data_IF_569803091090
#
_entry.id   IF_569803091090
#
_cell.length_a   1.000
_cell.length_b   1.000
_cell.length_c   1.000
_cell.angle_alpha   90.00
_cell.angle_beta   90.00
_cell.angle_gamma   90.00
#
_symmetry.space_group_name_H-M   'P 1'
#
loop_
_entity.id
_entity.type
_entity.pdbx_description
1 polymer ?
#
# COMPACT_ATOMS: atom_id res chain seq x y z
N UNK A 1 6.46 27.29 5.48
CA UNK A 1 6.24 27.41 7.04
C UNK A 1 5.71 28.46 8.16
N UNK A 2 4.96 28.83 7.59
CA UNK A 2 4.37 29.97 8.47
C UNK A 2 2.95 29.20 9.02
N UNK A 3 2.48 28.37 7.92
CA UNK A 3 1.01 27.62 8.26
C UNK A 3 1.14 26.26 9.19
N UNK A 4 2.69 25.96 9.08
CA UNK A 4 3.21 24.61 10.13
C UNK A 4 3.28 25.50 11.51
N UNK A 5 4.18 26.69 11.77
CA UNK A 5 4.15 27.43 13.00
C UNK A 5 3.18 27.98 13.97
N UNK A 6 2.16 28.18 13.20
CA UNK A 6 0.83 29.05 13.60
C UNK A 6 -0.22 27.78 14.01
N UNK A 7 0.04 26.46 13.19
CA UNK A 7 -1.61 25.39 13.54
C UNK A 7 -0.59 24.46 14.67
N UNK A 8 -1.93 24.67 15.49
CA UNK A 8 -1.75 23.34 16.26
C UNK A 8 -2.11 21.83 16.52
N UNK A 9 -3.05 21.95 15.32
CA UNK A 9 -3.54 20.64 14.81
C UNK A 9 -2.30 19.48 13.80
N UNK A 10 -2.41 18.49 13.83
CA UNK A 10 -1.07 17.52 13.62
C UNK A 10 -1.65 17.70 12.33
N UNK A 11 -3.21 17.04 11.88
CA UNK A 11 -3.66 17.21 10.54
C UNK A 11 -3.19 18.27 9.53
N UNK A 12 -3.31 19.80 10.20
CA UNK A 12 -3.31 20.84 9.45
C UNK A 12 -1.66 21.10 9.40
N UNK A 13 -0.90 20.47 10.16
CA UNK A 13 0.83 20.68 10.42
C UNK A 13 1.16 19.58 9.56
N UNK A 14 0.61 18.26 8.70
CA UNK A 14 0.84 17.64 8.05
C UNK A 14 0.14 17.97 6.42
N UNK A 15 -0.66 18.66 6.71
CA UNK A 15 -1.66 19.22 4.81
C UNK A 15 -2.27 18.61 4.81
N UNK A 16 -2.57 16.90 5.94
CA UNK A 16 -3.91 16.32 5.09
C UNK A 16 -5.47 16.92 5.89
N UNK A 17 -6.66 16.36 5.44
CA UNK A 17 -7.60 16.52 5.84
C UNK A 17 -7.92 15.73 7.00
N UNK A 18 -8.51 16.22 7.83
CA UNK A 18 -8.81 15.26 9.32
C UNK A 18 -10.40 14.14 8.72
N UNK A 19 -9.57 13.21 8.52
CA UNK A 19 -10.86 12.02 8.17
C UNK A 19 -10.49 10.69 8.83
N UNK A 20 -11.44 10.01 8.88
CA UNK A 20 -11.73 8.95 9.84
C UNK A 20 -10.25 7.65 8.85
N UNK A 21 -10.74 7.76 7.47
CA UNK A 21 -10.64 6.87 6.20
C UNK A 21 -8.95 7.16 6.00
N UNK A 22 -8.35 8.44 6.24
CA UNK A 22 -6.95 8.52 5.95
C UNK A 22 -6.02 7.27 5.70
N UNK A 23 -5.38 6.71 5.11
CA UNK A 23 -4.64 5.44 5.01
C UNK A 23 -3.21 6.45 5.27
N UNK A 24 -2.68 5.38 5.82
CA UNK A 24 -1.37 5.79 6.78
C UNK A 24 -0.18 6.65 5.43
N UNK A 25 -0.54 6.00 4.16
CA UNK A 25 0.53 5.96 2.88
C UNK A 25 0.24 7.72 2.74
N UNK A 26 -1.29 7.93 2.58
CA UNK A 26 -1.44 9.65 2.51
C UNK A 26 -0.78 10.51 4.01
N UNK A 27 -0.97 10.09 5.25
CA UNK A 27 -0.19 10.61 6.34
C UNK A 27 1.58 10.60 5.76
N UNK A 28 1.89 9.79 5.31
CA UNK A 28 3.50 9.23 4.97
C UNK A 28 4.12 10.50 4.01
N UNK A 29 2.70 10.51 2.80
CA UNK A 29 3.13 11.18 1.66
C UNK A 29 3.03 12.69 1.86
N UNK A 30 2.34 13.19 2.91
CA UNK A 30 2.12 14.27 3.32
C UNK A 30 3.73 14.67 4.46
N UNK A 31 3.75 14.15 5.14
CA UNK A 31 4.97 14.04 6.08
C UNK A 31 6.12 14.34 4.92
N UNK A 32 6.71 13.79 3.98
CA UNK A 32 7.62 13.92 3.29
C UNK A 32 7.66 15.35 2.49
N UNK A 33 6.25 15.42 1.99
CA UNK A 33 6.62 16.58 1.04
C UNK A 33 6.68 17.75 1.88
N UNK A 34 6.46 18.07 3.04
CA UNK A 34 6.39 18.76 4.52
C UNK A 34 7.89 18.99 4.91
N UNK A 35 8.12 17.35 4.90
CA UNK A 35 9.71 17.38 5.55
C UNK A 35 10.46 18.19 4.71
N UNK A 36 10.53 17.91 3.20
CA UNK A 36 11.48 17.97 1.64
C UNK A 36 10.94 19.92 1.67
N UNK A 37 10.36 20.36 2.29
CA UNK A 37 10.07 21.83 2.47
C UNK A 37 10.43 22.46 3.33
N UNK A 38 10.90 21.72 4.55
CA UNK A 38 11.17 22.61 6.02
C UNK A 38 12.70 22.00 6.22
N UNK A 39 12.95 21.33 5.70
CA UNK A 39 14.48 20.59 5.61
C UNK A 39 15.34 21.68 5.79
N UNK A 40 16.21 21.61 7.39
CA UNK A 40 17.43 22.58 7.59
C UNK A 40 18.59 22.71 6.90
N UNK A 41 18.96 21.78 5.59
CA UNK A 41 19.85 21.98 4.70
C UNK A 41 19.35 22.56 3.83
N UNK A 42 18.24 23.10 3.48
CA UNK A 42 17.66 24.24 2.28
C UNK A 42 17.84 25.42 3.20
N UNK A 43 17.94 25.75 4.55
CA UNK A 43 17.53 26.93 4.93
C UNK A 43 18.64 27.31 6.08
N UNK A 44 19.53 26.74 6.19
CA UNK A 44 21.15 26.95 6.71
C UNK A 44 20.87 28.05 7.58
N UNK A 45 20.92 28.03 9.14
CA UNK A 45 20.87 29.31 10.18
C UNK A 45 19.27 30.00 10.37
N UNK A 46 18.18 29.12 9.73
CA UNK A 46 17.23 29.66 10.26
C UNK A 46 16.41 28.86 11.14
N UNK A 47 16.25 29.41 12.39
CA UNK A 47 15.33 28.66 13.74
C UNK A 47 13.99 28.30 13.30
N UNK A 48 13.57 28.72 12.52
CA UNK A 48 12.01 28.89 12.11
C UNK A 48 11.71 27.60 11.38
N UNK A 49 12.52 27.10 10.43
CA UNK A 49 12.84 25.62 9.62
C UNK A 49 13.28 24.91 9.94
N UNK A 50 14.05 24.45 11.28
CA UNK A 50 13.94 23.83 12.25
C UNK A 50 13.06 23.45 13.38
N UNK A 51 12.46 24.49 13.39
CA UNK A 51 11.00 24.12 14.48
C UNK A 51 9.91 23.65 13.97
N UNK A 52 9.89 24.27 12.08
CA UNK A 52 8.69 23.58 11.46
C UNK A 52 8.98 22.25 11.23
N UNK A 53 10.27 21.56 11.17
CA UNK A 53 10.27 20.10 10.69
C UNK A 53 10.34 19.57 11.69
N UNK A 54 10.62 19.87 12.85
CA UNK A 54 10.06 19.45 14.49
C UNK A 54 8.85 18.86 14.74
N UNK A 55 8.30 20.21 14.28
CA UNK A 55 6.80 20.00 14.85
C UNK A 55 6.02 19.01 13.22
N UNK A 56 6.22 19.12 12.31
CA UNK A 56 5.96 17.97 10.88
C UNK A 56 6.52 16.49 11.58
N UNK A 57 7.78 16.11 11.94
CA UNK A 57 7.98 14.86 12.87
C UNK A 57 7.45 14.82 13.86
N UNK A 58 6.84 15.47 14.77
CA UNK A 58 6.00 14.75 15.62
C UNK A 58 4.66 14.82 15.38
N UNK A 59 3.84 15.21 14.50
CA UNK A 59 2.63 14.95 14.04
C UNK A 59 2.24 13.71 13.47
N UNK A 60 3.68 13.59 12.45
CA UNK A 60 3.71 12.15 11.88
C UNK A 60 4.38 10.93 13.06
N UNK A 61 4.84 11.37 14.03
CA UNK A 61 4.69 9.94 15.17
C UNK A 61 3.27 9.93 15.66
N UNK A 62 2.62 10.99 16.14
CA UNK A 62 1.38 10.80 16.45
C UNK A 62 0.05 10.14 15.79
N UNK A 63 0.15 10.74 13.94
CA UNK A 63 -1.38 10.25 13.37
C UNK A 63 -0.60 9.21 12.83
N UNK A 64 0.90 8.56 12.66
CA UNK A 64 1.50 7.09 12.14
C UNK A 64 0.55 6.03 12.16
N UNK A 65 0.93 6.10 13.92
CA UNK A 65 0.62 4.96 15.19
C UNK A 65 -0.93 4.70 15.50
N UNK A 66 -1.66 4.17 15.06
CA UNK A 66 -3.00 3.95 15.43
C UNK A 66 -3.69 4.05 16.25
N UNK A 67 -2.72 3.97 17.67
CA UNK A 67 -3.13 3.69 18.87
C UNK A 67 -3.18 5.39 19.01
N UNK A 68 -1.72 5.70 18.85
CA UNK A 68 -1.45 7.67 19.40
C UNK A 68 -2.74 8.12 18.34
N UNK A 69 -3.10 8.13 17.44
CA UNK A 69 -3.71 8.41 16.30
C UNK A 69 -5.39 8.49 17.32
N UNK A 70 -5.70 7.41 17.07
CA UNK A 70 -7.19 7.09 18.05
C UNK A 70 -7.05 7.80 19.29
N UNK A 71 -5.97 8.21 20.52
CA UNK A 71 -6.00 8.95 21.65
C UNK A 71 -5.82 10.40 21.09
N UNK A 72 -5.32 10.90 20.10
CA UNK A 72 -5.72 12.25 19.52
C UNK A 72 -6.68 12.86 19.24
N UNK A 73 -7.47 11.58 18.73
CA UNK A 73 -8.81 11.85 17.66
C UNK A 73 -10.26 11.85 18.91
N UNK A 74 -9.54 11.11 20.17
CA UNK A 74 -10.75 10.80 21.15
C UNK A 74 -10.79 12.08 21.90
N UNK A 75 -9.76 13.25 21.59
CA UNK A 75 -9.58 14.25 22.43
C UNK A 75 -10.45 15.29 21.99
N UNK A 76 -11.27 15.84 23.00
CA UNK A 76 -12.44 16.96 22.60
C UNK A 76 -11.26 18.38 22.15
N UNK A 77 -11.77 18.96 21.09
CA UNK A 77 -10.98 19.96 20.85
C UNK A 77 -10.49 21.06 20.75
N UNK A 78 -11.31 21.60 22.07
CA UNK A 78 -11.14 22.79 23.13
C UNK A 78 -9.86 22.25 24.31
N UNK A 79 -9.46 20.79 24.61
CA UNK A 79 -8.00 20.64 25.37
C UNK A 79 -6.83 19.83 24.19
N UNK A 80 -5.90 20.53 23.64
CA UNK A 80 -5.00 20.08 22.98
C UNK A 80 -4.37 21.18 24.09
N UNK A 81 -3.16 20.10 24.74
CA UNK A 81 -2.35 20.69 25.70
C UNK A 81 -1.16 21.33 24.38
N UNK A 82 -0.90 22.60 24.60
CA UNK A 82 0.78 22.70 24.22
C UNK A 82 1.72 21.31 24.52
N UNK A 83 1.72 20.97 22.99
CA UNK A 83 2.66 19.60 23.33
C UNK A 83 4.07 20.54 23.77
N UNK A 84 4.60 19.81 24.85
CA UNK A 84 6.02 20.78 25.35
C UNK A 84 6.83 19.50 23.91
N UNK A 85 6.99 20.09 23.14
CA UNK A 85 7.86 19.80 21.64
C UNK A 85 9.17 19.44 22.30
N UNK A 86 10.17 20.30 22.99
CA UNK A 86 10.99 19.92 23.05
C UNK A 86 11.23 18.57 24.31
N UNK A 87 10.65 17.81 24.97
CA UNK A 87 11.06 17.22 26.25
C UNK A 87 10.90 15.43 25.95
N UNK A 88 10.97 15.15 24.64
CA UNK A 88 11.44 13.89 23.79
C UNK A 88 12.86 14.02 23.44
N UNK A 89 13.65 13.33 23.86
CA UNK A 89 15.14 13.23 23.88
C UNK A 89 14.99 11.51 22.80
N UNK A 90 15.07 11.53 21.62
CA UNK A 90 15.97 11.03 20.94
C UNK A 90 15.95 9.35 21.46
N UNK A 91 15.12 8.18 20.19
CA UNK A 91 15.99 6.83 19.85
C UNK A 91 16.09 7.52 18.28
N UNK A 92 16.95 8.06 18.11
CA UNK A 92 16.67 9.37 16.05
C UNK A 92 17.31 9.05 14.96
N UNK A 93 18.44 8.05 15.65
CA UNK A 93 19.20 7.54 14.29
C UNK A 93 18.52 6.41 13.46
N UNK A 94 18.20 5.27 14.37
CA UNK A 94 17.35 3.96 13.74
C UNK A 94 16.32 4.51 13.41
N UNK A 95 15.54 5.39 13.85
CA UNK A 95 14.00 5.91 13.40
C UNK A 95 14.53 6.99 11.89
N UNK A 96 15.78 7.40 12.05
CA UNK A 96 15.79 8.40 10.51
C UNK A 96 16.25 7.36 9.55
N UNK A 97 17.51 6.42 9.83
CA UNK A 97 17.42 4.92 8.96
C UNK A 97 16.38 4.30 8.46
N UNK A 98 15.33 3.85 9.37
CA UNK A 98 14.32 3.24 9.18
C UNK A 98 13.02 4.09 7.74
N UNK A 99 13.41 5.53 8.32
CA UNK A 99 12.27 6.41 7.69
C UNK A 99 12.80 6.24 6.79
N UNK A 100 14.25 6.23 6.30
CA UNK A 100 14.69 6.90 4.69
C UNK A 100 14.65 5.30 4.08
N UNK A 101 14.65 4.23 4.76
CA UNK A 101 14.90 2.93 4.31
C UNK A 101 13.29 2.83 3.69
N UNK A 102 12.42 2.85 4.25
CA UNK A 102 10.97 3.27 4.04
C UNK A 102 10.67 3.74 3.05
N UNK A 103 11.12 5.43 3.17
CA UNK A 103 10.88 5.86 2.02
C UNK A 103 11.86 5.41 0.49
N UNK A 104 12.61 4.77 0.54
CA UNK A 104 13.36 4.35 -0.82
C UNK A 104 12.22 2.62 -0.60
N UNK A 105 11.58 2.20 -0.06
CA UNK A 105 10.84 1.08 -0.36
C UNK A 105 9.60 1.55 -1.13
N UNK A 106 8.84 2.52 -0.64
CA UNK A 106 8.20 3.49 -0.61
C UNK A 106 8.08 3.96 -2.73
N UNK A 107 9.44 4.02 -2.55
CA UNK A 107 9.75 5.39 -4.04
C UNK A 107 9.66 3.94 -4.68
N UNK A 108 10.01 2.76 -4.62
CA UNK A 108 10.10 1.09 -5.44
C UNK A 108 8.83 1.73 -5.73
N UNK A 109 7.83 1.00 -4.58
CA UNK A 109 6.65 0.55 -5.16
C UNK A 109 5.64 2.04 -5.72
N UNK A 110 5.73 2.84 -5.74
CA UNK A 110 5.03 4.00 -6.50
C UNK A 110 5.97 3.85 -7.92
N UNK A 111 6.79 3.24 -8.16
CA UNK A 111 7.58 3.41 -9.43
C UNK A 111 8.30 5.01 -9.98
N UNK A 112 8.54 5.42 -8.54
CA UNK A 112 9.62 6.59 -8.60
C UNK A 112 10.95 6.76 -8.35
N UNK A 113 11.79 6.02 -9.91
CA UNK A 113 13.07 5.47 -9.91
C UNK A 113 13.96 6.61 -9.96
N UNK A 114 13.43 7.73 -9.87
CA UNK A 114 14.35 8.97 -9.79
C UNK A 114 16.00 8.98 -9.07
N UNK A 115 15.60 9.17 -7.22
CA UNK A 115 16.62 8.83 -6.72
C UNK A 115 17.55 7.82 -6.71
N UNK A 116 17.35 6.48 -7.00
CA UNK A 116 17.89 4.98 -7.64
C UNK A 116 18.38 5.48 -8.77
N UNK A 117 17.57 6.15 -10.05
CA UNK A 117 19.27 6.69 -11.14
C UNK A 117 19.99 7.81 -10.77
N UNK A 118 19.77 8.83 -9.93
CA UNK A 118 20.72 9.51 -9.41
C UNK A 118 22.21 9.02 -8.51
N UNK A 119 21.55 7.90 -7.59
CA UNK A 119 22.23 7.50 -6.92
C UNK A 119 23.05 6.69 -7.98
N UNK A 120 22.67 5.37 -8.53
CA UNK A 120 23.37 4.69 -10.16
C UNK A 120 24.41 5.55 -10.73
N UNK A 121 24.42 7.05 -11.07
CA UNK A 121 25.03 8.16 -11.48
C UNK A 121 26.22 7.93 -10.65
N UNK A 122 25.61 8.66 -9.74
CA UNK A 122 26.63 8.95 -8.56
C UNK A 122 27.97 8.05 -8.14
N UNK A 123 27.58 6.79 -7.63
CA UNK A 123 28.09 5.72 -7.83
C UNK A 123 29.16 5.11 -9.03
N UNK A 124 28.77 5.35 -10.67
CA UNK A 124 29.44 5.14 -11.56
C UNK A 124 30.30 6.17 -11.83
N UNK A 125 30.16 7.34 -11.28
CA UNK A 125 31.10 8.60 -11.08
C UNK A 125 32.15 8.49 -10.04
N UNK A 126 31.93 8.06 -9.28
CA UNK A 126 32.78 7.89 -8.19
C UNK A 126 34.09 6.23 -8.28
N UNK A 127 32.94 5.41 -9.13
CA UNK A 127 33.75 4.40 -9.82
C UNK A 127 34.04 4.44 -11.01
N UNK A 128 34.95 4.72 -12.00
CA UNK A 128 35.44 4.74 -13.35
C UNK A 128 35.08 3.19 -13.92
N UNK A 129 35.95 2.42 -13.29
CA UNK A 129 36.25 0.90 -13.70
C UNK A 129 34.84 0.16 -13.34
N UNK A 130 33.56 0.53 -13.02
CA UNK A 130 32.46 0.14 -12.95
C UNK A 130 31.59 0.07 -14.58
N UNK A 131 32.26 0.86 -15.08
CA UNK A 131 31.49 1.36 -16.92
C UNK A 131 29.97 1.48 -16.77
N UNK A 132 29.14 2.12 -15.77
CA UNK A 132 27.96 2.05 -15.45
C UNK A 132 27.63 2.71 -16.11
N UNK A 133 27.54 3.18 -17.65
CA UNK A 133 27.14 4.23 -18.39
C UNK A 133 25.61 3.93 -18.57
N UNK A 134 24.75 4.68 -19.51
CA UNK A 134 23.73 5.39 -19.41
C UNK A 134 23.10 3.88 -19.69
N UNK A 135 23.14 3.33 -20.32
CA UNK A 135 22.93 1.71 -20.55
C UNK A 135 22.46 0.57 -19.51
N UNK A 136 23.74 0.89 -19.00
CA UNK A 136 23.63 0.33 -17.56
C UNK A 136 22.64 0.52 -16.45
N UNK A 137 22.84 1.75 -16.33
CA UNK A 137 21.64 2.33 -15.27
C UNK A 137 20.30 1.87 -15.90
N UNK A 138 19.37 2.29 -16.95
CA UNK A 138 18.84 1.55 -17.74
C UNK A 138 17.91 0.09 -17.76
N UNK A 139 19.23 -0.54 -17.35
CA UNK A 139 19.00 -2.12 -17.66
C UNK A 139 18.64 -2.49 -16.29
N UNK A 140 19.54 -1.76 -14.98
CA UNK A 140 19.20 -1.99 -13.72
C UNK A 140 17.79 -1.70 -13.70
N UNK A 141 17.41 -0.58 -14.07
CA UNK A 141 16.18 0.21 -13.68
C UNK A 141 15.01 -1.05 -14.25
N UNK A 142 15.31 -1.22 -15.86
CA UNK A 142 14.42 -1.97 -16.21
C UNK A 142 13.90 -3.10 -15.63
N UNK A 143 15.02 -3.88 -14.47
CA UNK A 143 15.05 -4.51 -13.92
C UNK A 143 14.67 -4.64 -12.29
N UNK A 144 14.46 -3.82 -12.11
CA UNK A 144 13.86 -2.78 -11.06
C UNK A 144 12.62 -2.52 -10.95
N UNK A 145 11.94 -2.42 -12.30
CA UNK A 145 10.69 -2.73 -12.92
C UNK A 145 9.78 -3.70 -12.89
N UNK A 146 10.70 -4.20 -13.30
CA UNK A 146 10.12 -6.05 -13.35
C UNK A 146 9.94 -6.76 -12.09
N UNK A 147 11.03 -6.86 -10.97
CA UNK A 147 10.97 -6.91 -9.53
C UNK A 147 8.92 -5.92 -9.46
N UNK A 148 9.66 -5.25 -8.94
CA UNK A 148 8.18 -4.35 -8.28
C UNK A 148 7.02 -4.69 -9.25
N UNK A 149 6.67 -4.96 -10.89
CA UNK A 149 5.48 -5.51 -11.23
C UNK A 149 5.16 -7.07 -10.32
N UNK A 150 6.69 -7.88 -10.22
CA UNK A 150 5.98 -9.20 -9.54
C UNK A 150 5.56 -8.95 -8.11
N UNK A 151 6.31 -8.19 -6.91
CA UNK A 151 5.99 -7.59 -5.80
C UNK A 151 4.31 -7.05 -5.79
N UNK A 152 3.89 -6.04 -6.84
CA UNK A 152 2.66 -5.53 -6.73
C UNK A 152 1.75 -6.98 -7.06
N UNK A 153 1.91 -7.22 -7.95
CA UNK A 153 1.05 -8.77 -8.78
C UNK A 153 0.58 -9.86 -6.67
N UNK A 154 1.78 -9.80 -6.45
CA UNK A 154 2.20 -10.91 -5.14
C UNK A 154 1.27 -10.39 -4.23
N UNK A 155 1.19 -8.58 -3.82
CA UNK A 155 0.88 -8.16 -2.93
C UNK A 155 -0.92 -8.33 -3.51
N UNK A 156 -1.03 -7.85 -4.42
CA UNK A 156 -2.70 -8.34 -4.79
C UNK A 156 -3.52 -9.63 -4.76
N UNK A 157 -2.38 -10.70 -5.20
CA UNK A 157 -2.94 -12.06 -4.46
C UNK A 157 -2.77 -12.32 -3.33
N UNK A 158 -1.97 -12.02 -2.71
CA UNK A 158 -2.48 -11.73 -0.83
C UNK A 158 -3.81 -11.55 -0.71
N UNK A 159 -4.02 -9.83 -0.92
CA UNK A 159 -4.77 -9.44 -0.36
C UNK A 159 -6.27 -9.93 -0.69
N UNK A 160 -6.67 -10.78 -2.47
CA UNK A 160 -7.03 -11.56 -2.80
C UNK A 160 -7.88 -12.90 -1.87
N UNK A 161 -6.62 -13.63 -1.71
CA UNK A 161 -6.16 -14.65 -0.76
C UNK A 161 -6.96 -14.61 0.69
N UNK A 162 -6.45 -13.17 1.48
CA UNK A 162 -7.17 -12.68 2.39
C UNK A 162 -8.82 -12.78 2.68
N UNK A 163 -8.70 -11.71 1.49
CA UNK A 163 -10.53 -11.84 1.27
C UNK A 163 -11.21 -13.05 1.34
N UNK A 164 -11.17 -14.21 -0.14
CA UNK A 164 -11.66 -15.33 0.27
C UNK A 164 -11.30 -16.29 1.54
N UNK A 165 -10.07 -16.17 2.07
CA UNK A 165 -10.20 -16.76 3.60
C UNK A 165 -10.91 -16.25 4.63
N UNK A 166 -11.04 -14.80 4.61
CA UNK A 166 -11.89 -14.33 5.96
C UNK A 166 -13.10 -14.68 5.98
N UNK A 167 -13.77 -14.91 4.15
CA UNK A 167 -15.45 -15.03 3.26
C UNK A 167 -15.52 -16.89 4.39
N UNK A 168 -14.51 -17.79 3.97
CA UNK A 168 -14.44 -19.08 4.53
C UNK A 168 -14.51 -19.47 5.83
N UNK A 169 -13.57 -18.48 6.58
CA UNK A 169 -13.93 -18.53 8.23
C UNK A 169 -14.91 -18.18 8.46
N UNK A 170 -16.02 -17.10 8.14
CA UNK A 170 -17.59 -16.54 8.72
C UNK A 170 -18.32 -17.58 8.19
N UNK A 171 -18.22 -18.00 7.18
CA UNK A 171 -18.80 -19.54 7.23
C UNK A 171 -18.79 -20.63 7.64
N UNK A 172 -17.37 -20.75 8.23
CA UNK A 172 -17.19 -21.83 8.90
C UNK A 172 -17.78 -21.25 10.53
N UNK A 173 -17.99 -19.92 10.99
CA UNK A 173 -18.62 -19.74 12.33
C UNK A 173 -20.06 -20.17 12.30
N UNK A 174 -20.16 -19.42 11.18
CA UNK A 174 -21.99 -19.50 11.14
C UNK A 174 -22.35 -21.17 11.07
N UNK A 175 -21.23 -21.79 10.38
CA UNK A 175 -21.85 -23.98 10.43
C UNK A 175 -21.96 -24.01 11.69
N UNK A 176 -20.58 -23.39 12.74
CA UNK A 176 -21.04 -23.95 14.22
C UNK A 176 -21.62 -23.25 15.10
N UNK A 177 -22.89 -22.22 14.50
CA UNK A 177 -23.91 -21.62 15.41
C UNK A 177 -25.65 -22.51 14.90
N UNK A 178 -25.47 -23.54 13.60
CA UNK A 178 -26.42 -23.81 13.14
C UNK A 178 -26.31 -25.39 14.06
N UNK A 179 -27.51 -25.31 14.53
CA UNK A 179 -28.53 -26.65 15.01
C UNK A 179 -27.79 -27.90 14.08
N UNK A 180 -27.29 -29.04 14.58
CA UNK A 180 -27.20 -30.53 14.00
C UNK A 180 -28.19 -30.82 12.91
N UNK A 181 -29.23 -30.77 13.47
CA UNK A 181 -30.50 -31.09 12.09
C UNK A 181 -31.09 -30.48 11.37
N UNK A 182 -30.60 -28.82 11.30
CA UNK A 182 -30.62 -28.05 10.35
C UNK A 182 -30.10 -28.44 8.94
N UNK A 183 -30.26 -29.49 8.50
CA UNK A 183 -29.65 -29.91 7.45
C UNK A 183 -29.68 -29.21 6.00
N UNK A 184 -31.04 -28.39 5.67
CA UNK A 184 -31.03 -27.20 4.70
C UNK A 184 -29.92 -26.12 4.76
N UNK A 185 -30.00 -26.06 6.23
CA UNK A 185 -28.85 -24.94 6.24
C UNK A 185 -27.59 -24.99 6.43
N UNK A 186 -26.92 -26.11 6.80
CA UNK A 186 -25.58 -27.00 7.00
C UNK A 186 -25.65 -27.31 5.19
N UNK A 187 -26.58 -27.59 4.53
CA UNK A 187 -25.84 -27.81 2.88
C UNK A 187 -25.93 -26.56 2.25
N UNK A 188 -26.78 -25.61 2.46
CA UNK A 188 -26.24 -24.13 2.13
C UNK A 188 -24.78 -23.82 2.35
N UNK A 189 -24.52 -23.74 3.47
CA UNK A 189 -23.29 -23.22 3.75
C UNK A 189 -22.09 -24.03 3.13
N UNK A 190 -22.34 -25.45 2.82
CA UNK A 190 -21.76 -26.66 2.18
C UNK A 190 -21.14 -26.07 0.60
N UNK A 191 -22.49 -25.73 -0.19
CA UNK A 191 -22.53 -25.39 -1.22
C UNK A 191 -21.67 -24.14 -1.42
N UNK A 192 -22.16 -23.19 -0.34
CA UNK A 192 -21.12 -21.76 0.02
C UNK A 192 -19.57 -21.96 0.08
N UNK A 193 -19.44 -22.91 0.77
CA UNK A 193 -17.68 -23.26 0.93
C UNK A 193 -17.24 -23.88 -0.48
N UNK A 194 -18.61 -24.78 -0.92
CA UNK A 194 -17.26 -25.18 -2.00
C UNK A 194 -17.41 -24.03 -3.34
N UNK A 195 -18.43 -22.86 -3.42
CA UNK A 195 -18.03 -22.16 -4.35
C UNK A 195 -16.99 -21.32 -4.25
N UNK A 196 -17.01 -21.18 -2.74
CA UNK A 196 -15.55 -20.47 -2.65
C UNK A 196 -14.00 -20.46 -3.27
N UNK A 197 -14.30 -22.26 -2.67
CA UNK A 197 -12.71 -23.21 -2.77
C UNK A 197 -12.67 -22.60 -4.44
N UNK A 198 -14.02 -23.09 -5.13
CA UNK A 198 -13.53 -23.44 -6.87
C UNK A 198 -13.52 -22.28 -7.19
N UNK A 199 -14.19 -21.44 -7.08
CA UNK A 199 -13.72 -19.49 -7.40
C UNK A 199 -12.30 -19.20 -7.52
N UNK A 200 -11.74 -19.25 -5.74
CA UNK A 200 -10.40 -18.83 -5.20
C UNK A 200 -9.48 -18.56 -7.02
N UNK A 201 -9.29 -19.76 -7.55
CA UNK A 201 -8.31 -19.79 -8.65
C UNK A 201 -8.62 -18.59 -9.52
N UNK A 202 -9.76 -18.69 -9.89
CA UNK A 202 -9.87 -17.34 -10.81
C UNK A 202 -10.72 -16.06 -10.14
N UNK A 203 -10.89 -15.93 -9.17
CA UNK A 203 -10.81 -14.39 -8.80
C UNK A 203 -9.03 -13.85 -8.68
N UNK A 204 -8.01 -14.29 -8.09
CA UNK A 204 -6.79 -14.83 -8.25
C UNK A 204 -6.50 -14.09 -9.58
N UNK A 205 -6.57 -15.28 -10.38
CA UNK A 205 -6.39 -15.09 -11.96
C UNK A 205 -6.87 -12.89 -12.55
N UNK A 206 -7.71 -13.13 -12.32
CA UNK A 206 -8.87 -11.98 -12.63
C UNK A 206 -8.27 -10.89 -11.62
N UNK A 207 -7.90 -10.82 -10.29
CA UNK A 207 -7.15 -9.48 -9.50
C UNK A 207 -5.79 -9.55 -10.58
N UNK A 208 -4.92 -10.29 -10.18
CA UNK A 208 -3.94 -10.24 -10.98
C UNK A 208 -4.01 -9.53 -12.83
N UNK A 209 -4.62 -9.47 -13.75
CA UNK A 209 -4.95 -9.40 -14.63
C UNK A 209 -5.57 -7.90 -14.89
N UNK A 210 -6.58 -7.51 -13.43
CA UNK A 210 -7.11 -5.94 -13.53
C UNK A 210 -5.85 -5.08 -13.31
N UNK A 211 -4.76 -5.63 -12.92
CA UNK A 211 -3.53 -4.41 -12.32
C UNK A 211 -2.82 -4.08 -13.58
N UNK A 212 -2.58 -4.78 -14.92
CA UNK A 212 -2.10 -4.58 -16.36
C UNK A 212 -3.13 -3.74 -16.86
N UNK A 213 -4.40 -3.90 -16.77
CA UNK A 213 -5.59 -2.94 -17.04
C UNK A 213 -5.85 -1.71 -17.09
N UNK A 214 -5.45 -1.20 -15.67
CA UNK A 214 -5.13 0.06 -15.39
C UNK A 214 -4.30 1.22 -15.47
N UNK A 215 -4.96 2.63 -16.45
CA UNK A 215 -4.17 2.73 -17.50
C UNK A 215 -3.39 4.21 -16.43
N UNK A 216 -3.68 4.23 -15.06
CA UNK A 216 -2.64 5.09 -14.22
C UNK A 216 -1.41 5.26 -14.04
N UNK A 217 -0.74 4.89 -15.01
CA UNK A 217 0.78 5.28 -14.68
C UNK A 217 1.19 5.36 -16.11
N UNK A 218 1.08 6.79 -16.55
CA UNK A 218 1.58 7.36 -17.48
C UNK A 218 2.99 7.40 -18.10
N UNK A 219 3.57 6.24 -18.82
CA UNK A 219 4.56 6.82 -19.58
C UNK A 219 4.38 5.57 -20.96
N UNK A 220 4.33 6.10 -22.28
CA UNK A 220 4.05 5.91 -23.12
C UNK A 220 5.55 5.41 -24.01
N UNK A 221 5.68 3.67 -23.82
CA UNK A 221 6.49 3.25 -24.90
C UNK A 221 5.47 1.78 -25.65
N UNK A 222 5.37 2.48 -26.35
CA UNK A 222 4.87 2.14 -27.72
C UNK A 222 6.37 1.20 -28.11
N UNK A 223 5.95 -0.23 -27.83
CA UNK A 223 6.49 -1.32 -28.93
C UNK A 223 6.06 -2.31 -28.81
N UNK A 224 5.26 -3.27 -27.78
CA UNK A 224 5.00 -4.70 -27.21
C UNK A 224 3.66 -4.83 -26.80
N UNK A 225 2.84 -4.34 -26.89
CA UNK A 225 1.76 -4.57 -26.16
C UNK A 225 0.69 -5.49 -26.45
N UNK A 226 1.15 -6.31 -27.69
CA UNK A 226 0.54 -7.64 -28.20
C UNK A 226 0.70 -8.82 -27.44
N UNK A 227 1.92 -9.25 -27.33
CA UNK A 227 2.50 -10.62 -27.07
C UNK A 227 2.45 -10.64 -25.69
N UNK A 228 2.58 -10.24 -24.85
CA UNK A 228 2.25 -10.15 -22.90
C UNK A 228 0.93 -10.78 -22.51
N UNK A 229 0.07 -11.02 -23.21
CA UNK A 229 -1.30 -11.06 -22.56
C UNK A 229 -1.60 -12.47 -22.20
N UNK A 230 -0.56 -13.02 -22.61
CA UNK A 230 -0.68 -14.91 -22.61
C UNK A 230 0.96 -14.98 -21.40
N UNK A 231 1.27 -14.05 -20.76
CA UNK A 231 2.64 -14.56 -19.54
C UNK A 231 1.24 -15.06 -18.41
N UNK A 232 0.33 -14.47 -18.70
CA UNK A 232 -0.45 -14.39 -16.84
C UNK A 232 -1.30 -14.96 -16.89
N UNK A 233 -1.80 -15.59 -18.09
CA UNK A 233 -2.69 -16.83 -17.41
C UNK A 233 -2.26 -18.01 -17.02
N UNK A 234 -2.61 -17.89 -15.91
CA UNK A 234 -2.50 -19.19 -14.99
C UNK A 234 -3.46 -20.39 -15.17
N UNK A 235 -4.55 -20.36 -15.55
CA UNK A 235 -5.78 -20.97 -15.98
C UNK A 235 -5.93 -20.88 -17.45
N UNK A 236 -6.63 -22.17 -18.48
CA UNK A 236 -6.61 -21.88 -19.27
C UNK A 236 -8.07 -21.86 -19.80
N UNK A 237 -8.28 -21.01 -20.53
CA UNK A 237 -9.56 -20.58 -21.32
C UNK A 237 -10.96 -21.06 -21.04
N UNK A 238 -10.40 -22.84 -21.10
CA UNK A 238 -11.42 -23.86 -20.30
C UNK A 238 -12.14 -23.93 -19.52
N UNK A 239 -10.43 -24.02 -18.35
CA UNK A 239 -10.82 -24.28 -16.85
C UNK A 239 -11.63 -23.24 -16.78
N UNK A 240 -11.54 -21.81 -16.46
CA UNK A 240 -12.34 -20.54 -16.30
C UNK A 240 -13.37 -21.37 -16.83
N UNK A 241 -14.09 -21.09 -18.10
CA UNK A 241 -15.45 -21.61 -18.58
C UNK A 241 -16.15 -22.45 -17.58
N UNK A 242 -15.70 -23.75 -17.58
CA UNK A 242 -15.88 -24.85 -16.69
C UNK A 242 -16.49 -24.04 -15.24
N UNK A 243 -14.60 -23.61 -14.80
CA UNK A 243 -15.42 -23.39 -13.46
C UNK A 243 -16.60 -22.20 -12.94
N UNK A 244 -17.16 -21.34 -13.99
CA UNK A 244 -17.51 -20.12 -13.85
C UNK A 244 -19.11 -20.86 -14.28
N UNK A 245 -19.36 -22.08 -15.22
CA UNK A 245 -20.29 -22.53 -15.56
C UNK A 245 -20.93 -23.95 -14.21
N UNK A 246 -19.74 -24.41 -13.17
CA UNK A 246 -19.99 -25.16 -11.99
C UNK A 246 -20.64 -23.77 -10.87
N UNK A 247 -19.72 -22.83 -11.06
CA UNK A 247 -20.23 -21.40 -9.94
C UNK A 247 -21.60 -21.66 -10.15
N UNK A 248 -22.01 -20.63 -11.30
CA UNK A 248 -23.77 -20.77 -11.56
C UNK A 248 -24.83 -21.98 -11.19
N UNK A 249 -24.00 -23.33 -11.47
CA UNK A 249 -24.83 -24.24 -10.71
C UNK A 249 -25.19 -24.25 -9.43
N UNK A 250 -23.88 -23.87 -8.96
CA UNK A 250 -23.98 -24.06 -7.54
C UNK A 250 -24.67 -23.14 -6.40
N UNK A 251 -24.53 -21.60 -7.25
CA UNK A 251 -25.61 -20.21 -6.87
C UNK A 251 -27.08 -20.82 -7.11
N UNK A 252 -27.58 -21.58 -8.00
CA UNK A 252 -28.93 -21.77 -8.25
C UNK A 252 -29.10 -22.91 -7.32
N UNK A 253 -28.11 -24.14 -6.83
CA UNK A 253 -28.60 -24.65 -5.66
C UNK A 253 -28.68 -23.78 -4.45
N UNK A 254 -27.82 -23.49 -4.53
CA UNK A 254 -28.19 -22.35 -3.15
C UNK A 254 -29.38 -21.61 -2.84
N UNK A 255 -30.08 -21.13 -4.16
CA UNK A 255 -31.54 -20.41 -4.32
C UNK A 255 -32.28 -20.67 -3.99
N UNK A 256 -32.35 -22.26 -4.41
CA UNK A 256 -33.28 -23.74 -4.30
C UNK A 256 -33.67 -23.88 -2.57
N UNK A 257 -31.95 -23.82 -2.13
CA UNK A 257 -31.95 -24.08 -0.49
C UNK A 257 -32.47 -23.12 0.46
N UNK A 258 -32.73 -21.80 0.11
CA UNK A 258 -33.59 -20.64 1.03
C UNK A 258 -34.74 -20.76 0.50
#
# INVERSE_FOLDING_TARGET
>A
MLQVLSSDDLYCILGVPRSSTIDRVTIRRAYLSRSRACHPDKFPGNSDATSAFQKVSVAYDVLSNPSSKRTYDSRPAYSHPKYDFFSQSSPHADETLKGVLLSVFSEFLEGDFEMIRTLLRAIGDLNPSLELGDDGVNSVLSVLLSVRERVLTCRTCVVALHGELCRALEIQSAFRQLPYFDIAGRSRLTIKLTRITISLPVILENAMQAQYTNPTSAHPTHHDRVKDTNKFALLPRRVVLLIRGIDVVLDRMERTLG
#
